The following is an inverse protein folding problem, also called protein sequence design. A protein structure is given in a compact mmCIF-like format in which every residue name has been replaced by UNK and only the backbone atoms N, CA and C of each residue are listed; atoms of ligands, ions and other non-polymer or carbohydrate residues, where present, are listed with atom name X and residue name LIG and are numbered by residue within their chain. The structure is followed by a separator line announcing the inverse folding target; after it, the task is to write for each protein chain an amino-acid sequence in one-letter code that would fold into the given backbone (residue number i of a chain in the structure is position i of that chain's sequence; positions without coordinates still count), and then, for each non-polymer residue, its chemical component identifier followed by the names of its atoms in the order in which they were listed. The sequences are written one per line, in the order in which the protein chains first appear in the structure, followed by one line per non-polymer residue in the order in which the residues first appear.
data_IF_871313335682
#
_entry.id   IF_871313335682
#
_cell.length_a   1.000
_cell.length_b   1.000
_cell.length_c   1.000
_cell.angle_alpha   90.00
_cell.angle_beta   90.00
_cell.angle_gamma   90.00
#
_symmetry.space_group_name_H-M   'P 1'
#
loop_
_entity.id
_entity.type
_entity.pdbx_description
1 polymer ?
#
# COMPACT_ATOMS: atom_id res chain seq x y z
N UNK A 1 -28.52 37.88 -17.62
CA UNK A 1 -27.93 37.79 -16.33
C UNK A 1 -26.70 37.24 -16.03
N UNK A 2 -25.47 37.42 -15.84
CA UNK A 2 -24.41 37.34 -15.24
C UNK A 2 -24.48 36.79 -13.86
N UNK A 3 -24.00 35.53 -13.82
CA UNK A 3 -23.83 34.47 -13.28
C UNK A 3 -22.01 34.81 -12.39
N UNK A 4 -22.19 35.23 -11.34
CA UNK A 4 -21.28 36.12 -10.36
C UNK A 4 -19.74 34.69 -10.12
N UNK A 5 -19.28 34.82 -10.91
CA UNK A 5 -17.93 33.61 -10.91
C UNK A 5 -17.49 33.84 -8.99
N UNK A 6 -17.64 33.04 -8.16
CA UNK A 6 -16.37 33.36 -6.83
C UNK A 6 -14.91 33.29 -7.24
N UNK A 7 -14.44 34.15 -7.04
CA UNK A 7 -13.16 34.36 -7.53
C UNK A 7 -12.03 33.04 -6.41
N UNK A 8 -11.41 32.66 -7.42
CA UNK A 8 -10.66 31.56 -6.75
C UNK A 8 -9.74 32.30 -5.04
N UNK A 9 -9.34 31.51 -4.40
CA UNK A 9 -8.42 32.30 -3.31
C UNK A 9 -7.28 32.75 -4.25
N UNK A 10 -6.17 33.67 -4.11
CA UNK A 10 -4.96 34.21 -4.37
C UNK A 10 -4.10 33.09 -3.41
N UNK A 11 -3.36 32.41 -3.97
CA UNK A 11 -2.43 31.59 -3.28
C UNK A 11 -1.02 32.46 -2.69
N UNK A 12 -1.05 32.38 -1.45
CA UNK A 12 0.08 33.45 -0.98
C UNK A 12 1.00 33.08 -0.02
N UNK A 13 0.69 31.58 -0.04
CA UNK A 13 1.63 30.67 1.16
C UNK A 13 2.36 29.55 0.02
N UNK A 14 3.28 29.16 0.33
CA UNK A 14 4.40 28.06 0.02
C UNK A 14 3.69 26.92 0.66
N UNK A 15 3.04 27.07 1.37
CA UNK A 15 2.14 25.83 2.40
C UNK A 15 0.85 25.10 1.25
N UNK A 16 0.47 25.66 0.51
CA UNK A 16 -0.53 25.37 -0.30
C UNK A 16 0.02 24.15 -1.54
N UNK A 17 1.37 24.37 -1.61
CA UNK A 17 1.71 23.71 -2.58
C UNK A 17 1.88 22.30 -2.41
N UNK A 18 1.82 21.53 -1.45
CA UNK A 18 1.87 20.32 -0.71
C UNK A 18 0.39 19.58 -0.87
N UNK A 19 -0.53 20.72 -0.37
CA UNK A 19 -1.70 20.11 -0.77
C UNK A 19 -2.90 19.35 -1.92
N UNK A 20 -2.31 20.33 -2.81
CA UNK A 20 -2.81 20.01 -4.44
C UNK A 20 -2.46 18.42 -5.10
N UNK A 21 -1.23 18.22 -4.53
CA UNK A 21 -0.72 16.82 -5.12
C UNK A 21 -1.48 15.82 -4.95
N UNK A 22 -2.09 15.72 -3.57
CA UNK A 22 -2.85 14.26 -3.16
C UNK A 22 -4.46 14.14 -3.63
N UNK A 23 -5.14 15.24 -3.72
CA UNK A 23 -6.78 15.58 -4.36
C UNK A 23 -6.92 14.53 -5.98
N UNK A 24 -5.96 14.47 -6.87
CA UNK A 24 -6.14 14.49 -7.95
C UNK A 24 -6.56 12.93 -8.43
N UNK A 25 -6.17 11.61 -7.29
CA UNK A 25 -6.21 10.18 -7.47
C UNK A 25 -7.42 9.38 -7.25
N UNK A 26 -8.36 10.36 -6.85
CA UNK A 26 -9.71 9.54 -6.39
C UNK A 26 -11.09 10.25 -6.59
N UNK A 27 -11.21 9.65 -7.87
CA UNK A 27 -12.74 9.76 -8.65
C UNK A 27 -13.36 8.68 -9.29
N UNK A 28 -13.49 7.63 -9.03
CA UNK A 28 -13.70 6.29 -9.35
C UNK A 28 -15.17 6.12 -9.56
N UNK A 29 -15.79 6.83 -9.89
CA UNK A 29 -17.21 6.18 -10.36
C UNK A 29 -17.21 4.99 -11.66
N UNK A 30 -17.82 3.87 -11.18
CA UNK A 30 -17.51 2.72 -11.98
C UNK A 30 -18.38 2.90 -13.00
N UNK A 31 -17.39 2.82 -14.12
CA UNK A 31 -18.31 2.41 -15.61
C UNK A 31 -16.96 1.74 -16.75
N UNK A 32 -17.22 0.79 -16.83
CA UNK A 32 -16.27 -0.51 -17.94
C UNK A 32 -15.46 0.18 -18.61
N UNK A 33 -13.64 0.21 -18.50
CA UNK A 33 -12.62 0.71 -18.79
C UNK A 33 -13.05 -0.26 -20.29
N UNK A 34 -13.06 0.96 -21.58
CA UNK A 34 -12.59 0.72 -22.63
C UNK A 34 -10.90 0.59 -22.96
N UNK A 35 -10.27 -0.25 -23.52
CA UNK A 35 -8.67 0.25 -23.90
C UNK A 35 -8.73 1.90 -24.24
N UNK A 36 -8.42 2.48 -23.78
CA UNK A 36 -7.79 3.95 -24.48
C UNK A 36 -6.70 4.38 -23.86
N UNK A 37 -5.48 4.59 -24.27
CA UNK A 37 -4.19 4.79 -23.60
C UNK A 37 -4.67 6.78 -22.70
N UNK A 38 -4.42 7.09 -22.01
CA UNK A 38 -4.80 8.60 -21.46
C UNK A 38 -3.47 9.06 -21.58
N UNK A 39 -3.57 10.49 -21.78
CA UNK A 39 -2.33 11.32 -21.94
C UNK A 39 -1.97 11.69 -20.75
N UNK A 40 -0.76 11.80 -20.53
CA UNK A 40 -0.47 12.37 -19.25
C UNK A 40 0.09 13.79 -19.70
N UNK A 41 -0.43 14.58 -19.48
CA UNK A 41 -0.30 15.93 -19.70
C UNK A 41 1.61 16.45 -18.85
N UNK A 42 2.28 17.09 -19.60
CA UNK A 42 3.38 17.57 -19.37
C UNK A 42 3.29 18.06 -18.45
N UNK A 43 4.81 18.08 -17.18
CA UNK A 43 4.91 18.98 -16.46
C UNK A 43 5.35 20.28 -16.73
N UNK A 44 4.52 20.90 -15.93
CA UNK A 44 4.35 22.92 -16.14
C UNK A 44 5.60 22.96 -15.54
N UNK A 45 6.65 23.96 -16.45
CA UNK A 45 7.94 25.05 -15.78
C UNK A 45 7.14 25.98 -15.04
N UNK A 46 7.47 26.00 -13.48
CA UNK A 46 7.53 27.53 -13.69
C UNK A 46 8.18 28.10 -13.43
N UNK A 47 8.47 29.55 -13.27
CA UNK A 47 9.25 30.92 -13.17
C UNK A 47 10.22 30.95 -12.35
N UNK A 48 11.56 30.76 -12.76
CA UNK A 48 12.79 30.64 -11.93
C UNK A 48 12.52 31.96 -10.58
N UNK A 49 11.74 32.89 -10.57
CA UNK A 49 11.87 34.25 -9.71
C UNK A 49 10.87 33.98 -8.66
N UNK A 50 10.47 33.32 -9.11
CA UNK A 50 9.13 32.65 -7.78
C UNK A 50 10.03 31.74 -7.01
N UNK A 51 11.02 30.83 -7.12
CA UNK A 51 11.70 30.00 -6.10
C UNK A 51 12.72 30.61 -5.24
N UNK A 52 13.72 32.19 -5.78
CA UNK A 52 14.17 32.82 -5.35
C UNK A 52 13.63 33.53 -3.85
N UNK A 53 12.28 33.96 -3.87
CA UNK A 53 11.68 34.62 -2.72
C UNK A 53 11.61 33.64 -1.55
N UNK A 54 11.50 32.31 -2.04
CA UNK A 54 11.44 31.22 -0.33
C UNK A 54 12.39 30.67 0.05
N UNK A 55 13.59 31.47 -0.19
CA UNK A 55 14.78 30.76 0.48
C UNK A 55 15.89 31.23 1.94
N UNK A 56 15.08 32.33 1.39
CA UNK A 56 16.25 33.89 3.11
C UNK A 56 15.88 33.82 4.19
N UNK A 57 14.24 33.38 4.31
CA UNK A 57 14.14 33.66 6.17
C UNK A 57 13.72 32.46 6.91
N UNK A 58 13.69 31.19 5.87
CA UNK A 58 13.32 29.73 6.21
C UNK A 58 14.33 28.90 7.04
N UNK A 59 15.43 29.19 6.05
CA UNK A 59 16.28 28.67 6.16
C UNK A 59 17.45 28.90 7.92
N UNK A 60 17.26 29.95 8.63
CA UNK A 60 17.91 30.08 9.73
C UNK A 60 16.10 29.62 11.03
N UNK A 61 15.15 29.11 10.54
CA UNK A 61 14.46 28.63 11.23
C UNK A 61 14.04 27.23 11.39
N UNK A 62 14.75 27.20 10.06
CA UNK A 62 14.75 25.46 9.95
C UNK A 62 15.36 24.44 10.77
N UNK A 63 16.31 25.06 11.20
CA UNK A 63 17.77 24.38 11.97
C UNK A 63 17.03 23.97 13.47
N UNK A 64 15.98 25.03 14.22
CA UNK A 64 15.57 24.81 15.42
C UNK A 64 14.42 23.38 15.14
N UNK A 65 14.21 23.11 14.55
CA UNK A 65 13.07 22.34 14.10
C UNK A 65 13.38 20.34 13.73
N UNK A 66 14.61 20.80 13.08
CA UNK A 66 15.35 19.68 12.83
C UNK A 66 15.46 18.74 13.87
N UNK A 67 16.07 19.45 15.10
CA UNK A 67 16.53 18.87 16.55
C UNK A 67 15.75 17.76 16.98
N UNK A 68 13.83 18.43 16.87
CA UNK A 68 12.47 17.90 17.86
C UNK A 68 12.22 16.54 17.05
N UNK A 69 12.61 16.77 15.70
CA UNK A 69 11.97 15.59 14.97
C UNK A 69 12.57 13.98 15.02
N UNK A 70 12.48 13.87 15.87
CA UNK A 70 12.76 12.04 15.79
C UNK A 70 11.42 11.80 16.13
N UNK A 71 10.67 11.35 14.53
CA UNK A 71 10.11 10.77 14.33
C UNK A 71 9.81 8.92 14.88
N UNK A 72 8.96 8.98 15.68
CA UNK A 72 8.62 7.37 16.19
C UNK A 72 7.89 7.20 14.86
N UNK A 73 8.69 6.35 13.50
CA UNK A 73 8.29 5.36 13.27
C UNK A 73 6.93 4.73 13.13
N UNK A 74 6.22 5.52 13.75
CA UNK A 74 4.74 4.25 13.95
C UNK A 74 4.94 3.60 12.63
N UNK A 75 4.75 1.98 12.62
CA UNK A 75 4.50 1.51 11.76
C UNK A 75 3.13 1.67 11.19
N UNK A 76 3.42 2.18 10.16
CA UNK A 76 1.45 2.36 9.65
C UNK A 76 1.17 0.93 9.56
N UNK A 77 0.10 0.66 10.17
CA UNK A 77 -0.32 -1.35 10.55
C UNK A 77 -1.54 -0.87 9.30
N UNK A 78 -1.22 -1.41 7.92
CA UNK A 78 -1.75 -1.77 6.71
C UNK A 78 -3.02 -2.98 7.53
N UNK A 79 -4.27 -2.32 7.41
CA UNK A 79 -5.54 -3.33 8.21
C UNK A 79 -6.13 -3.81 7.33
N UNK A 80 -5.91 -5.14 7.12
CA UNK A 80 -6.44 -6.13 5.60
C UNK A 80 -7.63 -6.76 6.62
N UNK A 81 -8.72 -6.37 6.26
CA UNK A 81 -10.60 -7.03 6.24
C UNK A 81 -10.16 -8.77 6.05
N UNK A 82 -9.91 -9.46 6.99
CA UNK A 82 -9.31 -10.81 6.66
C UNK A 82 -10.79 -11.61 7.21
N UNK A 83 -10.95 -12.06 5.78
CA UNK A 83 -12.26 -13.40 6.74
C UNK A 83 -11.98 -14.53 6.08
N UNK A 84 -12.78 -15.35 6.87
CA UNK A 84 -12.52 -16.97 7.22
C UNK A 84 -11.07 -17.19 7.90
N UNK A 85 -10.92 -19.02 7.57
CA UNK A 85 -9.52 -18.76 8.55
C UNK A 85 -8.41 -18.29 8.29
N UNK A 86 -8.12 -17.21 7.63
CA UNK A 86 -7.15 -16.93 7.51
C UNK A 86 -7.00 -15.56 8.49
N UNK A 87 -7.89 -15.47 8.82
CA UNK A 87 -7.76 -14.28 10.28
C UNK A 87 -7.79 -14.91 11.95
N UNK A 88 -7.98 -16.29 11.62
CA UNK A 88 -7.64 -17.27 12.90
C UNK A 88 -6.21 -17.51 12.83
N UNK A 89 -5.43 -18.31 14.25
CA UNK A 89 -4.16 -18.19 14.51
C UNK A 89 -4.15 -19.49 13.80
N UNK A 90 -2.12 -19.58 13.32
CA UNK A 90 -1.88 -20.98 13.30
C UNK A 90 -2.89 -22.46 14.31
N UNK A 91 -2.22 -22.28 15.47
CA UNK A 91 -3.08 -23.11 16.66
C UNK A 91 -4.43 -23.82 15.74
N UNK A 92 -5.43 -22.88 15.40
CA UNK A 92 -6.61 -23.00 14.85
C UNK A 92 -6.37 -23.60 14.13
N UNK A 93 -5.81 -23.15 12.75
CA UNK A 93 -5.45 -24.13 11.60
C UNK A 93 -5.33 -25.71 11.68
N UNK A 94 -3.99 -25.77 12.65
CA UNK A 94 -3.34 -27.27 12.93
C UNK A 94 -4.40 -27.62 13.46
N UNK A 95 -5.59 -27.33 14.27
CA UNK A 95 -6.10 -28.25 15.55
C UNK A 95 -7.21 -29.41 15.04
N UNK A 96 -7.78 -29.47 13.41
CA UNK A 96 -8.24 -30.60 12.60
C UNK A 96 -8.04 -30.46 11.93
N UNK A 97 -8.61 -32.05 10.84
CA UNK A 97 -8.42 -32.17 9.81
C UNK A 97 -9.09 -31.36 8.68
N UNK A 98 -9.90 -30.54 9.11
CA UNK A 98 -11.12 -29.85 8.88
C UNK A 98 -10.55 -28.53 8.16
N UNK A 99 -10.15 -27.78 9.63
CA UNK A 99 -9.39 -26.64 9.67
C UNK A 99 -8.27 -26.91 8.76
N UNK A 100 -7.50 -28.15 9.02
CA UNK A 100 -6.46 -28.05 7.90
C UNK A 100 -6.78 -27.77 6.27
N UNK A 101 -7.97 -28.47 5.93
CA UNK A 101 -8.39 -28.82 4.46
C UNK A 101 -8.98 -27.03 3.86
N UNK A 102 -9.87 -26.50 4.99
CA UNK A 102 -10.04 -24.90 5.10
C UNK A 102 -8.60 -24.41 4.49
N UNK A 103 -8.24 -24.23 5.48
CA UNK A 103 -7.04 -23.16 5.53
C UNK A 103 -5.94 -23.61 4.39
N UNK A 104 -5.79 -25.09 3.80
CA UNK A 104 -5.37 -25.02 2.47
C UNK A 104 -6.09 -24.51 1.40
N UNK A 105 -7.22 -24.22 1.40
CA UNK A 105 -8.01 -23.93 0.11
C UNK A 105 -7.81 -22.27 0.24
N UNK A 106 -7.78 -21.61 1.47
CA UNK A 106 -8.08 -20.26 1.86
C UNK A 106 -6.80 -19.82 1.42
N UNK A 107 -5.27 -21.04 1.94
CA UNK A 107 -4.02 -20.34 1.38
C UNK A 107 -3.90 -20.06 -0.28
N UNK A 108 -4.24 -21.67 -0.87
CA UNK A 108 -4.37 -20.95 -2.18
C UNK A 108 -4.62 -19.78 -3.01
N UNK A 109 -5.89 -19.86 -2.25
CA UNK A 109 -6.99 -18.74 -2.91
C UNK A 109 -5.72 -16.76 -2.50
N UNK A 110 -5.42 -16.89 -1.04
CA UNK A 110 -4.88 -16.09 -1.13
C UNK A 110 -3.42 -15.90 -1.97
N UNK A 111 -2.49 -16.85 -1.70
CA UNK A 111 -1.41 -16.84 -2.64
C UNK A 111 -1.49 -16.60 -4.49
N UNK A 112 -2.67 -16.69 -5.12
CA UNK A 112 -3.43 -16.45 -6.31
C UNK A 112 -3.49 -15.19 -6.35
N UNK A 113 -4.44 -14.57 -5.23
CA UNK A 113 -4.35 -13.48 -5.21
C UNK A 113 -2.87 -12.56 -5.23
N UNK A 114 -2.26 -12.66 -4.84
CA UNK A 114 -0.83 -12.16 -4.13
C UNK A 114 -0.34 -12.24 -5.57
N UNK A 115 -0.29 -13.13 -6.57
CA UNK A 115 0.49 -13.48 -7.79
C UNK A 115 -0.85 -12.72 -8.94
N UNK A 116 -1.64 -12.67 -9.04
CA UNK A 116 -2.73 -11.66 -9.36
C UNK A 116 -1.46 -9.71 -8.95
N UNK A 117 -1.76 -9.40 -7.99
CA UNK A 117 -1.44 -8.48 -7.74
C UNK A 117 0.22 -8.17 -8.46
N UNK A 118 0.53 -8.53 -7.84
CA UNK A 118 2.05 -9.17 -8.13
C UNK A 118 2.45 -8.73 -9.95
N UNK A 119 1.68 -9.68 -10.54
CA UNK A 119 1.49 -9.58 -12.13
C UNK A 119 0.79 -8.25 -12.47
N UNK A 120 -0.07 -7.60 -11.95
CA UNK A 120 -1.00 -6.20 -12.07
C UNK A 120 -0.03 -5.35 -11.99
N UNK A 121 1.26 -5.27 -10.98
CA UNK A 121 2.27 -4.38 -10.36
C UNK A 121 3.34 -4.27 -11.35
N UNK A 122 3.92 -5.90 -12.34
CA UNK A 122 5.06 -5.72 -12.87
C UNK A 122 6.02 -6.44 -12.25
N UNK A 123 5.39 -6.59 -11.32
CA UNK A 123 6.54 -7.80 -9.75
C UNK A 123 6.73 -9.03 -9.97
N UNK A 124 7.45 -9.76 -10.13
CA UNK A 124 7.71 -11.08 -10.15
C UNK A 124 6.69 -11.71 -9.12
N UNK A 125 6.23 -12.75 -9.89
CA UNK A 125 5.55 -13.47 -9.53
C UNK A 125 6.02 -14.88 -8.55
N UNK A 126 4.97 -15.14 -7.66
CA UNK A 126 5.68 -16.26 -6.32
C UNK A 126 5.54 -17.97 -7.83
N UNK A 127 6.64 -18.31 -8.16
CA UNK A 127 6.59 -19.84 -8.34
C UNK A 127 6.54 -21.03 -8.10
N UNK A 128 6.39 -20.63 -6.48
CA UNK A 128 6.50 -22.02 -5.24
C UNK A 128 5.15 -22.61 -5.79
N UNK A 129 5.60 -23.79 -6.14
CA UNK A 129 4.20 -24.89 -5.98
C UNK A 129 3.59 -25.00 -4.70
N UNK A 130 2.12 -25.31 -5.26
CA UNK A 130 1.35 -26.23 -3.87
C UNK A 130 1.86 -26.56 -2.55
N UNK A 131 2.48 -27.44 -2.95
CA UNK A 131 3.15 -28.33 -1.88
C UNK A 131 4.44 -27.36 -0.64
N UNK A 132 4.90 -27.01 -2.00
CA UNK A 132 5.94 -26.02 -1.02
C UNK A 132 5.37 -24.68 -0.32
N UNK A 133 4.71 -24.08 -0.88
CA UNK A 133 3.45 -22.81 -0.17
C UNK A 133 3.14 -23.73 1.03
N UNK A 134 2.19 -24.49 1.22
CA UNK A 134 1.50 -24.97 2.22
C UNK A 134 2.56 -25.67 3.56
N UNK A 135 3.70 -26.03 2.64
CA UNK A 135 4.85 -27.15 3.73
C UNK A 135 5.84 -25.55 4.60
N UNK A 136 5.54 -24.64 3.64
CA UNK A 136 6.49 -23.14 4.23
C UNK A 136 5.67 -22.26 5.16
N UNK A 137 4.36 -22.58 5.18
CA UNK A 137 3.22 -21.98 6.10
C UNK A 137 3.04 -23.15 7.34
N UNK A 138 2.93 -24.00 7.36
CA UNK A 138 2.42 -25.39 8.13
C UNK A 138 3.76 -25.45 8.83
N UNK A 139 5.19 -25.15 8.67
CA UNK A 139 6.09 -25.43 9.48
C UNK A 139 6.42 -23.89 10.43
N UNK A 140 6.23 -22.46 9.53
CA UNK A 140 6.28 -21.65 10.40
C UNK A 140 4.59 -21.59 11.40
N UNK A 141 3.74 -22.28 11.21
CA UNK A 141 2.63 -22.30 12.23
C UNK A 141 2.90 -23.18 13.26
N UNK A 142 3.70 -23.98 12.93
CA UNK A 142 4.32 -24.97 13.92
C UNK A 142 4.97 -24.73 14.63
N UNK A 143 6.05 -23.87 14.53
CA UNK A 143 6.70 -23.10 15.10
C UNK A 143 5.95 -21.86 16.33
N UNK A 144 5.37 -21.51 15.54
CA UNK A 144 4.23 -20.32 16.26
C UNK A 144 3.10 -20.41 16.30
N UNK A 145 2.57 -21.08 17.15
CA UNK A 145 0.89 -21.23 16.91
C UNK A 145 -0.07 -20.11 17.18
N UNK A 146 0.39 -18.93 17.97
CA UNK A 146 -0.26 -18.22 18.15
C UNK A 146 -0.40 -16.43 17.07
N UNK A 147 0.36 -17.14 15.83
CA UNK A 147 0.36 -16.09 14.82
C UNK A 147 -0.86 -16.36 14.08
N UNK A 148 -1.11 -15.34 13.40
CA UNK A 148 -2.58 -15.26 12.64
C UNK A 148 -2.07 -15.96 10.82
N UNK A 149 -2.94 -16.61 10.48
CA UNK A 149 -2.87 -17.28 9.51
C UNK A 149 -2.41 -16.56 8.69
N UNK A 150 -2.88 -16.08 7.84
CA UNK A 150 -2.49 -14.76 7.04
C UNK A 150 -1.21 -14.10 7.24
N UNK A 151 -0.77 -13.87 8.61
CA UNK A 151 0.36 -13.36 8.46
C UNK A 151 1.07 -13.80 8.17
N UNK A 152 1.74 -15.31 8.67
CA UNK A 152 2.08 -16.12 8.07
C UNK A 152 2.36 -16.24 6.96
N UNK A 153 1.13 -16.91 5.99
CA UNK A 153 1.14 -16.93 4.51
C UNK A 153 1.77 -16.02 3.68
N UNK A 154 1.76 -14.36 4.25
CA UNK A 154 2.38 -13.76 3.34
C UNK A 154 3.87 -13.51 3.82
N UNK A 155 4.24 -13.89 4.98
CA UNK A 155 5.75 -13.94 4.96
C UNK A 155 6.59 -14.85 4.43
N UNK A 156 5.72 -16.05 4.02
CA UNK A 156 6.51 -17.47 3.64
C UNK A 156 6.27 -16.94 1.80
N UNK A 157 5.24 -16.01 0.93
CA UNK A 157 5.10 -15.69 0.30
C UNK A 157 6.51 -14.59 -0.31
N UNK A 158 6.50 -13.98 0.16
CA UNK A 158 8.07 -12.86 0.00
C UNK A 158 9.10 -14.08 0.37
N UNK A 159 9.38 -14.77 1.37
CA UNK A 159 10.48 -15.70 1.53
C UNK A 159 10.64 -16.33 0.36
N UNK A 160 9.69 -16.94 -0.08
CA UNK A 160 9.25 -18.20 -1.48
C UNK A 160 9.91 -17.23 -2.62
N UNK A 161 9.51 -15.52 -2.87
CA UNK A 161 9.55 -14.91 -3.68
C UNK A 161 10.66 -14.16 -3.93
N UNK A 162 11.96 -14.27 -3.14
CA UNK A 162 13.48 -14.11 -3.34
C UNK A 162 14.20 -14.59 -4.36
N UNK A 163 13.81 -14.20 -5.35
CA UNK A 163 14.81 -14.27 -6.21
C UNK A 163 15.96 -13.54 -6.32
#
# INVERSE_FOLDING_TARGET
MIGVWNQAPAISRCDDLVFSQAHAHLHFHGKRLRKGTVPVPAPQEWPQSQLKDCTNPMLKRSLVILLLSTSAAGAAEISVNLAGIGGRTCAFWLSSPNHRSEGAVWIYGFWSGLNYVAAASEQNQSKATSDAMISAVEQTCRSHPSRVLAAVAWSAYIDLNKE
#
